data_IF_266244001683
#
_entry.id   IF_266244001683
#
_cell.length_a   1.000
_cell.length_b   1.000
_cell.length_c   1.000
_cell.angle_alpha   90.00
_cell.angle_beta   90.00
_cell.angle_gamma   90.00
#
_symmetry.space_group_name_H-M   'P 1'
#
loop_
_entity.id
_entity.type
_entity.pdbx_description
1 polymer ?
#
# COMPACT_ATOMS: atom_id res chain seq x y z
N UNK A 1 2.08 16.69 -13.24
CA UNK A 1 1.90 15.00 -12.76
C UNK A 1 3.43 14.72 -12.17
N UNK A 2 4.92 15.32 -12.88
CA UNK A 2 6.30 14.72 -12.14
C UNK A 2 6.27 15.16 -10.81
N UNK A 3 6.27 16.45 -9.65
CA UNK A 3 6.76 16.71 -8.95
C UNK A 3 6.03 15.92 -7.60
N UNK A 4 4.49 15.55 -7.43
CA UNK A 4 4.18 14.97 -6.33
C UNK A 4 4.94 13.43 -6.25
N UNK A 5 4.88 12.31 -7.34
CA UNK A 5 6.22 11.36 -6.87
C UNK A 5 7.52 11.66 -7.17
N UNK A 6 7.75 12.81 -7.24
CA UNK A 6 9.46 12.72 -6.77
C UNK A 6 9.73 13.33 -5.58
N UNK A 7 8.36 14.16 -4.72
CA UNK A 7 8.73 15.01 -3.35
C UNK A 7 8.73 13.96 -2.36
N UNK A 8 7.71 12.76 -2.42
CA UNK A 8 7.66 11.90 -1.39
C UNK A 8 9.01 11.20 -1.70
N UNK A 9 9.92 11.19 -2.75
CA UNK A 9 11.04 10.02 -2.92
C UNK A 9 12.26 10.88 -2.59
N UNK A 10 12.28 12.52 -3.04
CA UNK A 10 13.53 13.01 -2.44
C UNK A 10 13.52 13.08 -0.73
N UNK A 11 12.51 12.85 0.01
CA UNK A 11 12.90 13.04 1.09
C UNK A 11 13.54 12.24 1.86
N UNK A 12 13.53 10.87 1.39
CA UNK A 12 14.84 9.91 1.50
C UNK A 12 16.07 9.89 1.48
N UNK A 13 16.49 10.80 0.46
CA UNK A 13 17.95 11.10 -0.02
C UNK A 13 19.01 11.06 1.72
N UNK A 14 19.68 10.46 1.94
CA UNK A 14 20.84 10.94 2.87
C UNK A 14 21.80 11.76 2.31
N UNK A 15 21.25 13.34 2.12
CA UNK A 15 22.30 14.65 2.30
C UNK A 15 22.74 15.07 3.73
N UNK A 16 24.00 15.00 3.38
CA UNK A 16 24.59 15.46 4.74
C UNK A 16 24.37 17.22 4.12
N UNK A 17 23.36 18.38 5.14
CA UNK A 17 23.33 19.12 5.81
C UNK A 17 22.72 19.87 6.79
N UNK A 18 23.85 20.08 7.51
CA UNK A 18 23.82 20.85 8.92
C UNK A 18 23.27 22.30 7.96
N UNK A 19 22.56 22.92 8.52
CA UNK A 19 22.14 24.46 8.64
C UNK A 19 20.22 24.28 8.42
N UNK A 20 19.29 23.63 9.63
CA UNK A 20 18.09 24.39 9.08
C UNK A 20 17.42 24.01 10.48
N UNK A 21 17.74 23.87 11.50
CA UNK A 21 16.98 23.74 13.24
C UNK A 21 17.23 24.95 14.32
N UNK A 22 17.08 25.94 13.73
CA UNK A 22 17.61 27.22 14.87
C UNK A 22 16.56 28.43 15.07
N UNK A 23 15.84 28.05 14.72
CA UNK A 23 14.83 28.92 15.01
C UNK A 23 13.57 28.99 15.01
N UNK A 24 12.99 27.32 15.91
CA UNK A 24 11.77 27.06 16.36
C UNK A 24 12.08 26.85 17.77
N UNK A 25 13.02 27.72 18.43
CA UNK A 25 13.29 27.35 19.78
C UNK A 25 12.78 28.67 20.67
N UNK A 26 12.52 30.09 19.93
CA UNK A 26 12.59 31.73 21.02
C UNK A 26 11.19 31.46 21.07
N UNK A 27 10.17 31.03 20.38
CA UNK A 27 8.76 31.34 20.30
C UNK A 27 8.15 30.62 21.95
N UNK A 28 8.73 29.76 22.15
CA UNK A 28 7.88 29.02 23.36
C UNK A 28 8.28 29.16 25.22
N UNK A 29 8.36 30.57 25.15
CA UNK A 29 8.87 31.61 26.52
C UNK A 29 8.03 32.29 26.76
N UNK A 30 6.78 33.14 26.35
CA UNK A 30 6.36 33.85 26.38
C UNK A 30 5.07 33.57 26.11
N UNK A 31 4.28 32.81 27.28
CA UNK A 31 2.77 32.92 28.11
C UNK A 31 2.31 31.94 28.83
N UNK A 32 2.90 32.50 30.20
CA UNK A 32 2.73 31.73 31.32
C UNK A 32 2.05 32.86 32.39
N UNK A 33 0.98 33.21 32.68
CA UNK A 33 0.54 34.34 33.76
C UNK A 33 -0.99 34.24 33.70
N UNK A 34 -1.29 33.41 34.95
CA UNK A 34 -2.31 33.61 36.28
C UNK A 34 -3.87 33.57 35.75
N UNK A 35 -3.97 32.14 36.08
CA UNK A 35 -5.27 32.57 37.23
C UNK A 35 -6.20 31.24 37.58
N UNK A 36 -5.60 31.11 39.17
CA UNK A 36 -6.58 30.07 40.28
C UNK A 36 -7.87 29.87 40.53
N UNK A 37 -7.95 28.42 40.43
CA UNK A 37 -8.41 28.09 41.57
C UNK A 37 -10.18 27.30 41.67
N UNK A 38 -10.05 26.11 42.04
CA UNK A 38 -11.60 25.36 42.89
C UNK A 38 -12.24 24.65 42.43
N UNK A 39 -11.84 23.40 42.65
CA UNK A 39 -12.59 22.24 43.65
C UNK A 39 -14.19 21.80 43.23
N UNK A 40 -14.20 20.64 42.86
CA UNK A 40 -15.42 19.42 43.22
C UNK A 40 -15.69 18.27 42.87
N UNK A 41 -16.06 17.42 43.93
CA UNK A 41 -15.43 16.08 43.63
C UNK A 41 -16.76 15.63 43.00
N UNK A 42 -17.17 14.04 42.28
CA UNK A 42 -18.39 13.40 42.30
C UNK A 42 -17.86 12.25 41.15
N UNK A 43 -17.67 11.27 41.86
CA UNK A 43 -17.73 9.31 41.45
C UNK A 43 -19.07 9.21 40.87
N UNK A 44 -19.47 9.14 39.36
CA UNK A 44 -20.38 8.25 39.09
C UNK A 44 -20.22 7.38 37.79
N UNK A 45 -19.93 6.15 37.67
CA UNK A 45 -20.25 4.40 37.33
C UNK A 45 -21.08 5.13 36.01
N UNK A 46 -20.60 4.35 35.04
CA UNK A 46 -21.33 3.21 34.00
C UNK A 46 -22.11 3.54 33.45
N UNK A 47 -22.67 4.22 31.84
CA UNK A 47 -23.27 3.99 31.38
C UNK A 47 -23.07 3.94 29.77
N UNK A 48 -23.64 2.71 29.13
CA UNK A 48 -23.19 2.47 27.36
C UNK A 48 -23.67 3.59 26.62
N UNK A 49 -23.20 3.79 25.42
CA UNK A 49 -23.68 4.97 24.73
C UNK A 49 -23.43 4.73 23.29
N UNK A 50 -24.62 3.39 22.53
CA UNK A 50 -25.40 4.00 21.59
C UNK A 50 -24.62 5.55 20.77
N UNK A 51 -24.00 5.00 19.74
CA UNK A 51 -23.59 5.67 18.90
C UNK A 51 -24.52 6.30 17.61
N UNK A 52 -25.14 7.95 17.90
CA UNK A 52 -26.07 8.13 16.86
C UNK A 52 -25.84 9.34 16.22
N UNK A 53 -25.27 9.28 15.25
CA UNK A 53 -25.19 10.33 14.09
C UNK A 53 -23.99 11.29 13.88
N UNK A 54 -23.54 11.54 12.30
CA UNK A 54 -22.74 12.80 12.30
C UNK A 54 -22.06 12.74 10.51
N UNK A 55 -22.83 13.23 9.92
CA UNK A 55 -22.65 13.16 8.66
C UNK A 55 -21.39 13.31 8.04
N UNK A 56 -20.61 12.78 7.14
CA UNK A 56 -19.57 13.74 6.17
C UNK A 56 -19.68 12.74 5.10
N UNK A 57 -20.27 11.86 4.31
CA UNK A 57 -19.51 11.43 2.95
C UNK A 57 -20.24 12.57 2.06
N UNK A 58 -20.06 13.22 1.27
CA UNK A 58 -19.66 13.10 -0.39
C UNK A 58 -18.70 14.24 -0.63
N UNK A 59 -17.88 13.94 -1.38
CA UNK A 59 -17.09 14.15 -2.76
C UNK A 59 -15.39 13.98 -2.02
N UNK A 60 -14.90 13.11 -2.47
CA UNK A 60 -13.45 12.47 -2.70
C UNK A 60 -12.59 13.57 -3.80
N UNK A 61 -11.45 13.94 -2.85
CA UNK A 61 -10.31 14.62 -4.17
C UNK A 61 -9.85 13.71 -5.47
N UNK A 62 -9.53 14.76 -6.50
CA UNK A 62 -8.86 13.97 -7.64
C UNK A 62 -7.10 13.70 -7.30
N UNK A 63 -6.85 14.37 -6.33
CA UNK A 63 -5.22 13.97 -5.96
C UNK A 63 -5.16 12.41 -5.28
N UNK A 64 -6.01 12.10 -5.73
CA UNK A 64 -6.23 10.03 -5.60
C UNK A 64 -5.99 9.49 -6.93
N UNK A 65 -4.63 9.09 -6.93
CA UNK A 65 -4.48 8.69 -8.28
C UNK A 65 -4.72 7.43 -7.65
N UNK A 66 -5.34 6.59 -8.14
CA UNK A 66 -6.06 4.90 -7.96
C UNK A 66 -5.19 3.84 -8.24
N UNK A 67 -4.59 2.69 -7.72
CA UNK A 67 -5.50 1.81 -7.31
C UNK A 67 -6.33 1.78 -6.80
N UNK A 68 -7.05 0.48 -7.28
CA UNK A 68 -8.67 0.72 -6.97
C UNK A 68 -9.05 -0.94 -6.58
N UNK A 69 -8.85 -1.50 -5.20
CA UNK A 69 -9.48 -2.48 -4.77
C UNK A 69 -10.88 -1.64 -4.64
N UNK A 70 -12.35 -2.82 -5.07
CA UNK A 70 -13.38 -2.18 -3.83
C UNK A 70 -14.52 -3.00 -4.93
N UNK A 71 -15.37 -3.59 -4.58
CA UNK A 71 -16.63 -4.40 -4.73
C UNK A 71 -17.39 -3.93 -6.31
N UNK A 72 -17.61 -5.29 -6.73
CA UNK A 72 -18.68 -5.24 -7.45
C UNK A 72 -18.96 -4.31 -8.42
N UNK A 73 -18.83 -4.57 -9.98
CA UNK A 73 -19.50 -4.01 -10.68
C UNK A 73 -19.05 -3.84 -12.15
N UNK A 74 -18.32 -4.99 -12.62
CA UNK A 74 -17.82 -5.31 -14.26
C UNK A 74 -18.29 -6.21 -14.44
N UNK A 75 -19.45 -6.12 -15.33
CA UNK A 75 -20.03 -7.18 -16.05
C UNK A 75 -19.73 -7.99 -16.76
N UNK A 76 -18.59 -8.54 -16.53
CA UNK A 76 -17.63 -9.63 -17.14
C UNK A 76 -18.47 -10.53 -17.10
N UNK A 77 -19.31 -11.40 -18.28
CA UNK A 77 -20.13 -12.39 -18.21
C UNK A 77 -18.65 -13.55 -18.19
N UNK A 78 -19.23 -14.52 -16.49
CA UNK A 78 -18.16 -15.21 -16.14
C UNK A 78 -18.35 -16.16 -17.30
N UNK A 79 -17.69 -16.88 -18.14
CA UNK A 79 -17.64 -18.37 -18.58
C UNK A 79 -16.96 -18.94 -18.17
N UNK A 80 -16.87 -19.24 -17.01
CA UNK A 80 -15.82 -20.16 -15.52
C UNK A 80 -16.67 -21.33 -15.30
N UNK A 81 -16.11 -22.34 -16.47
CA UNK A 81 -16.60 -23.85 -15.68
C UNK A 81 -15.55 -23.91 -14.45
N UNK A 82 -15.55 -24.41 -13.06
CA UNK A 82 -14.89 -25.10 -12.25
C UNK A 82 -14.55 -26.74 -12.75
N UNK A 83 -13.55 -26.55 -13.86
CA UNK A 83 -12.21 -27.15 -13.97
C UNK A 83 -10.80 -27.02 -13.50
N UNK A 84 -10.27 -27.84 -12.46
CA UNK A 84 -8.79 -28.02 -12.57
C UNK A 84 -8.28 -28.61 -13.76
N UNK A 85 -8.46 -27.76 -14.79
CA UNK A 85 -7.48 -27.84 -16.16
C UNK A 85 -6.11 -28.20 -15.80
N UNK A 86 -5.47 -28.91 -15.97
CA UNK A 86 -3.89 -28.97 -15.74
C UNK A 86 -3.27 -27.48 -16.72
N UNK A 87 -2.89 -26.52 -15.86
CA UNK A 87 -2.69 -25.03 -16.96
C UNK A 87 -1.64 -25.59 -17.48
N UNK A 88 -1.29 -25.23 -18.61
CA UNK A 88 0.21 -25.30 -19.63
C UNK A 88 1.65 -24.73 -18.40
N UNK A 89 2.38 -25.23 -18.34
CA UNK A 89 3.83 -24.38 -17.82
C UNK A 89 3.97 -23.12 -18.45
N UNK A 90 4.21 -22.07 -18.45
CA UNK A 90 4.91 -21.38 -19.26
C UNK A 90 6.42 -21.19 -19.42
N UNK A 91 7.12 -20.78 -20.20
CA UNK A 91 8.38 -21.37 -20.72
C UNK A 91 9.42 -20.32 -19.58
N UNK A 92 10.20 -21.03 -19.40
CA UNK A 92 11.36 -20.64 -17.90
C UNK A 92 11.79 -19.66 -18.61
N UNK A 93 12.08 -18.62 -17.49
CA UNK A 93 12.69 -17.23 -17.75
C UNK A 93 14.19 -17.46 -17.67
N UNK A 94 15.18 -16.90 -18.32
CA UNK A 94 16.37 -17.14 -17.92
C UNK A 94 17.09 -16.08 -16.75
N UNK A 95 17.84 -16.84 -16.28
CA UNK A 95 18.26 -16.17 -15.02
C UNK A 95 18.88 -14.54 -15.10
N UNK A 96 19.68 -14.22 -16.47
CA UNK A 96 20.83 -13.19 -16.66
C UNK A 96 19.36 -12.00 -16.54
N UNK A 97 17.62 -12.76 -16.80
CA UNK A 97 16.35 -11.43 -17.38
C UNK A 97 16.22 -11.35 -15.66
N UNK A 98 15.71 -12.14 -14.81
CA UNK A 98 15.62 -12.23 -12.91
C UNK A 98 16.72 -11.19 -12.90
N UNK A 99 17.93 -11.55 -12.91
CA UNK A 99 19.35 -10.15 -12.41
C UNK A 99 18.63 -8.61 -13.02
N UNK A 100 18.67 -8.76 -14.37
CA UNK A 100 18.66 -7.68 -14.54
C UNK A 100 17.32 -7.06 -14.60
N UNK A 101 15.96 -7.70 -13.99
CA UNK A 101 14.82 -7.03 -13.48
C UNK A 101 15.25 -6.60 -11.94
N UNK A 102 15.66 -7.91 -11.27
CA UNK A 102 16.07 -7.20 -9.81
C UNK A 102 17.09 -5.87 -9.58
N UNK A 103 17.64 -5.58 -10.41
CA UNK A 103 19.21 -4.24 -10.74
C UNK A 103 18.13 -3.28 -11.02
N UNK A 104 16.83 -2.88 -11.24
CA UNK A 104 16.33 -2.27 -11.33
C UNK A 104 15.21 -2.07 -9.86
N UNK A 105 15.20 -2.40 -9.54
CA UNK A 105 14.65 -2.48 -8.08
C UNK A 105 15.01 -2.17 -6.89
N UNK A 106 15.13 -0.84 -6.20
CA UNK A 106 16.50 -0.50 -5.49
C UNK A 106 15.97 -1.07 -3.93
N UNK A 107 14.31 -1.19 -3.91
CA UNK A 107 13.83 -2.09 -2.85
C UNK A 107 14.13 -3.67 -2.59
N UNK A 108 15.01 -3.91 -3.73
CA UNK A 108 15.40 -5.49 -3.58
C UNK A 108 17.00 -5.17 -2.91
N UNK A 109 17.83 -4.13 -3.03
CA UNK A 109 19.25 -4.22 -2.29
C UNK A 109 18.90 -4.61 -0.93
N UNK A 110 18.18 -4.22 -0.22
CA UNK A 110 18.39 -4.51 1.57
C UNK A 110 18.23 -6.32 1.61
N UNK A 111 17.41 -7.00 0.32
CA UNK A 111 17.63 -8.67 0.61
C UNK A 111 19.37 -9.00 0.42
N UNK A 112 19.23 -10.11 1.84
CA UNK A 112 20.23 -10.92 1.42
C UNK A 112 20.73 -11.85 0.29
N UNK A 113 21.86 -12.14 0.34
CA UNK A 113 21.76 -12.94 -1.11
C UNK A 113 21.09 -14.45 -1.30
N UNK A 114 21.04 -14.88 0.34
CA UNK A 114 20.30 -15.96 0.00
C UNK A 114 18.58 -15.79 0.35
N UNK A 115 18.18 -14.79 0.72
CA UNK A 115 16.85 -14.67 0.49
C UNK A 115 16.51 -14.29 -1.14
N UNK A 116 17.65 -13.40 -1.65
CA UNK A 116 16.94 -13.00 -3.22
C UNK A 116 16.79 -14.35 -4.03
N UNK A 117 18.00 -15.21 -3.72
CA UNK A 117 17.49 -16.54 -4.54
C UNK A 117 16.50 -16.67 -4.17
N UNK A 118 16.26 -17.14 -2.89
CA UNK A 118 14.77 -17.42 -2.43
C UNK A 118 13.34 -16.40 -3.22
N UNK A 119 14.21 -15.51 -3.40
CA UNK A 119 12.85 -14.62 -4.05
C UNK A 119 13.21 -15.27 -5.65
N UNK A 120 13.71 -15.09 -6.44
CA UNK A 120 14.35 -15.86 -7.72
C UNK A 120 13.50 -17.66 -7.85
N UNK A 121 14.02 -18.44 -7.27
CA UNK A 121 12.57 -19.58 -6.95
C UNK A 121 11.74 -19.34 -6.79
N UNK A 122 11.28 -18.38 -6.04
CA UNK A 122 9.60 -18.50 -5.82
C UNK A 122 8.64 -17.61 -7.10
N UNK A 123 9.61 -16.44 -7.75
CA UNK A 123 8.96 -16.03 -8.65
C UNK A 123 9.53 -16.93 -10.24
N UNK A 124 10.28 -17.70 -10.38
CA UNK A 124 10.39 -18.92 -11.62
C UNK A 124 9.06 -19.70 -11.13
N UNK A 125 9.00 -19.92 -9.85
CA UNK A 125 7.75 -21.15 -9.88
C UNK A 125 6.12 -20.47 -10.51
N UNK A 126 6.11 -19.10 -9.47
CA UNK A 126 4.96 -18.44 -9.90
C UNK A 126 4.86 -17.91 -11.08
N UNK A 127 5.77 -17.33 -12.11
CA UNK A 127 5.95 -17.30 -13.50
C UNK A 127 5.53 -18.51 -14.29
N UNK A 128 5.56 -19.62 -14.07
CA UNK A 128 5.35 -21.30 -14.31
C UNK A 128 3.93 -21.43 -14.18
N UNK A 129 3.48 -20.98 -13.42
CA UNK A 129 1.98 -21.03 -12.54
C UNK A 129 1.25 -20.13 -13.37
N UNK A 130 1.27 -18.86 -13.59
CA UNK A 130 0.39 -17.93 -13.95
C UNK A 130 0.87 -17.45 -15.28
N UNK A 131 -0.38 -17.49 -16.24
CA UNK A 131 -0.77 -17.22 -17.46
C UNK A 131 -0.69 -15.23 -17.40
N UNK A 132 0.50 -15.13 -18.15
CA UNK A 132 -0.08 -13.25 -18.67
C UNK A 132 -0.44 -12.85 -19.81
N UNK A 133 -0.92 -12.16 -19.89
CA UNK A 133 -2.03 -11.72 -21.07
C UNK A 133 -1.97 -10.26 -20.74
N UNK A 134 -1.24 -9.80 -22.25
CA UNK A 134 -1.32 -8.35 -22.46
C UNK A 134 -2.42 -8.09 -23.48
N UNK A 135 -3.05 -6.56 -23.26
CA UNK A 135 -3.99 -6.09 -24.08
C UNK A 135 -3.58 -5.34 -24.79
N UNK A 136 -4.62 -4.88 -25.77
CA UNK A 136 -4.41 -3.66 -26.89
C UNK A 136 -3.23 -4.04 -28.13
N UNK A 137 -3.06 -4.95 -27.90
CA UNK A 137 -1.42 -5.29 -28.93
C UNK A 137 -0.15 -5.45 -27.79
N UNK A 138 -0.34 -5.08 -26.21
CA UNK A 138 1.20 -5.11 -25.41
C UNK A 138 1.96 -6.51 -25.63
N UNK A 139 3.03 -6.68 -25.89
CA UNK A 139 4.23 -8.09 -25.47
C UNK A 139 4.20 -8.04 -24.09
N UNK A 140 4.11 -9.30 -23.83
CA UNK A 140 4.30 -9.65 -22.62
C UNK A 140 5.67 -10.31 -22.74
N UNK A 141 6.51 -9.59 -22.46
CA UNK A 141 8.29 -9.96 -22.53
C UNK A 141 8.32 -10.99 -21.45
N UNK A 142 9.44 -11.82 -21.33
CA UNK A 142 9.91 -12.05 -19.70
C UNK A 142 10.50 -11.55 -18.72
N UNK A 143 10.80 -10.32 -19.09
CA UNK A 143 11.31 -8.95 -18.64
C UNK A 143 10.11 -8.53 -17.66
N UNK A 144 8.88 -8.17 -18.50
CA UNK A 144 7.58 -7.97 -18.25
C UNK A 144 7.34 -8.65 -16.97
N UNK A 145 7.24 -10.28 -17.41
CA UNK A 145 6.69 -11.45 -16.37
C UNK A 145 7.78 -11.18 -14.76
N UNK A 146 8.63 -11.20 -15.39
CA UNK A 146 10.10 -11.23 -14.23
C UNK A 146 9.44 -10.03 -13.43
N UNK A 147 9.28 -8.35 -14.19
CA UNK A 147 9.21 -7.51 -13.22
C UNK A 147 8.25 -7.59 -12.16
N UNK A 148 6.81 -8.39 -12.79
CA UNK A 148 5.40 -8.39 -12.17
C UNK A 148 6.41 -9.57 -10.89
N UNK A 149 6.62 -10.87 -11.38
CA UNK A 149 6.70 -11.52 -10.32
C UNK A 149 7.80 -11.52 -9.33
N UNK A 150 8.60 -11.04 -9.41
CA UNK A 150 9.64 -10.57 -8.50
C UNK A 150 8.57 -9.61 -7.52
N UNK A 151 8.17 -8.58 -7.95
CA UNK A 151 7.35 -7.56 -6.73
C UNK A 151 6.11 -8.29 -6.17
N UNK A 152 5.39 -9.28 -6.88
CA UNK A 152 4.41 -10.40 -6.57
C UNK A 152 5.09 -11.12 -5.48
N UNK A 153 6.11 -12.21 -5.66
CA UNK A 153 6.90 -12.66 -4.90
C UNK A 153 6.98 -12.24 -3.27
N UNK A 154 7.78 -11.24 -3.66
CA UNK A 154 8.62 -10.23 -1.93
C UNK A 154 7.42 -10.45 -1.16
N UNK A 155 5.68 -10.10 -0.95
CA UNK A 155 5.73 -10.60 0.40
C UNK A 155 5.33 -11.88 0.40
N UNK A 156 5.48 -12.82 -0.03
CA UNK A 156 4.95 -14.47 -0.02
C UNK A 156 6.33 -15.38 -0.12
N UNK A 157 7.53 -14.08 0.16
CA UNK A 157 8.61 -14.74 0.51
C UNK A 157 9.01 -15.59 1.95
N UNK A 158 8.41 -15.85 2.32
CA UNK A 158 7.85 -16.87 3.84
C UNK A 158 6.27 -17.23 3.88
N UNK A 159 5.53 -16.89 3.35
CA UNK A 159 4.17 -17.55 3.18
C UNK A 159 4.07 -18.47 2.05
N UNK A 160 4.80 -18.88 1.15
CA UNK A 160 4.84 -19.84 0.03
C UNK A 160 3.82 -19.29 -1.12
N UNK A 161 3.77 -19.88 -1.80
CA UNK A 161 3.27 -19.61 -3.28
C UNK A 161 1.05 -20.00 -2.93
N UNK A 162 1.35 -20.86 -2.10
CA UNK A 162 -0.46 -21.43 -2.31
C UNK A 162 -1.44 -20.46 -1.73
N UNK A 163 -0.79 -19.45 -0.89
CA UNK A 163 -1.81 -18.30 -0.66
C UNK A 163 -2.03 -17.19 -1.75
N UNK A 164 -1.54 -17.78 -2.91
CA UNK A 164 -2.09 -17.13 -4.42
C UNK A 164 -2.34 -18.07 -5.42
N UNK A 165 -2.87 -19.14 -5.02
CA UNK A 165 -3.66 -20.42 -5.71
C UNK A 165 -5.05 -20.28 -6.48
N UNK A 166 -5.85 -19.03 -5.92
CA UNK A 166 -6.95 -18.72 -5.95
C UNK A 166 -7.65 -18.02 -7.53
N UNK A 167 -6.57 -17.75 -8.18
CA UNK A 167 -6.39 -16.93 -9.60
C UNK A 167 -4.99 -17.59 -10.74
N UNK A 168 -4.98 -17.24 -11.79
CA UNK A 168 -4.59 -17.79 -12.50
C UNK A 168 -3.67 -16.76 -13.77
N UNK A 169 -4.48 -16.14 -13.86
CA UNK A 169 -4.31 -15.47 -15.17
C UNK A 169 -3.82 -14.00 -14.24
N UNK A 170 -2.97 -12.54 -15.14
CA UNK A 170 -2.53 -11.45 -14.52
C UNK A 170 -3.19 -10.98 -15.94
N UNK A 171 -3.98 -9.90 -16.10
CA UNK A 171 -3.94 -9.12 -17.66
C UNK A 171 -3.06 -8.07 -17.31
N UNK A 172 -2.22 -7.64 -18.45
CA UNK A 172 -1.36 -6.48 -18.02
C UNK A 172 -1.40 -5.50 -19.36
N UNK A 173 -2.22 -3.71 -18.98
CA UNK A 173 -2.28 -2.87 -19.70
C UNK A 173 -1.15 -2.02 -20.30
N UNK A 174 -1.12 -1.65 -21.72
CA UNK A 174 -0.04 -1.07 -21.90
C UNK A 174 -0.42 0.88 -21.49
N UNK A 175 -1.23 1.22 -20.73
CA UNK A 175 -1.03 2.29 -20.14
C UNK A 175 -2.82 2.31 -19.46
N UNK A 176 -3.15 2.67 -18.45
CA UNK A 176 -4.16 3.24 -17.30
C UNK A 176 -5.26 2.92 -18.23
N UNK A 177 -6.05 2.73 -17.37
CA UNK A 177 -7.64 2.83 -18.13
C UNK A 177 -8.76 3.42 -17.57
N UNK A 178 -9.77 3.79 -18.08
CA UNK A 178 -10.76 4.61 -17.41
C UNK A 178 -11.86 3.67 -17.14
N UNK A 179 -12.61 3.23 -15.81
CA UNK A 179 -13.18 2.36 -15.63
C UNK A 179 -14.37 3.24 -14.95
N UNK A 180 -15.36 3.29 -15.95
CA UNK A 180 -16.84 3.14 -15.02
C UNK A 180 -17.20 2.63 -13.53
N UNK A 181 -17.40 3.14 -12.88
CA UNK A 181 -17.86 2.43 -11.87
C UNK A 181 -19.40 2.89 -11.09
N UNK A 182 -20.08 2.03 -10.66
CA UNK A 182 -21.49 2.42 -10.04
C UNK A 182 -21.52 2.28 -8.31
N UNK A 183 -21.70 2.94 -7.73
CA UNK A 183 -21.85 2.29 -6.14
C UNK A 183 -22.69 2.77 -5.83
N UNK A 184 -23.92 1.70 -4.55
CA UNK A 184 -25.31 1.81 -4.26
C UNK A 184 -25.12 2.29 -3.22
N UNK A 185 -25.30 3.70 -2.15
CA UNK A 185 -25.09 4.28 -0.99
C UNK A 185 -26.65 3.48 0.09
N UNK A 186 -26.29 3.48 1.17
CA UNK A 186 -27.47 3.02 1.78
C UNK A 186 -28.58 3.61 1.73
N UNK A 187 -28.83 4.50 1.09
CA UNK A 187 -30.49 5.26 0.69
C UNK A 187 -30.88 4.55 -0.52
N UNK A 188 -30.05 4.00 -1.46
CA UNK A 188 -30.40 3.17 -2.88
C UNK A 188 -29.99 4.59 -4.31
N UNK A 189 -29.17 5.28 -3.56
CA UNK A 189 -28.75 6.04 -4.58
C UNK A 189 -27.77 5.41 -5.43
N UNK A 190 -27.22 5.33 -6.85
CA UNK A 190 -27.04 4.95 -7.63
C UNK A 190 -25.51 6.34 -7.56
N UNK A 191 -24.08 6.16 -7.43
CA UNK A 191 -22.96 7.18 -7.34
C UNK A 191 -22.49 6.39 -8.88
N UNK A 192 -22.23 7.36 -10.08
CA UNK A 192 -21.68 6.71 -11.07
C UNK A 192 -20.11 7.48 -11.31
N UNK A 193 -19.05 7.21 -11.01
CA UNK A 193 -17.45 7.28 -11.25
C UNK A 193 -17.07 6.55 -12.44
N UNK A 194 -15.77 7.38 -12.83
CA UNK A 194 -15.05 7.43 -13.79
C UNK A 194 -13.45 6.86 -13.04
N UNK A 195 -12.83 5.74 -13.36
CA UNK A 195 -11.56 5.89 -12.30
C UNK A 195 -10.78 5.18 -12.98
N UNK A 196 -9.86 5.78 -12.92
CA UNK A 196 -8.28 5.49 -13.68
C UNK A 196 -7.60 4.61 -13.17
N UNK A 197 -7.45 3.17 -13.28
CA UNK A 197 -6.95 1.79 -12.60
C UNK A 197 -5.83 1.95 -13.19
N UNK A 198 -4.84 1.53 -12.16
CA UNK A 198 -3.24 1.38 -11.75
C UNK A 198 -3.16 -0.06 -11.90
N UNK A 199 -4.45 -0.72 -10.92
CA UNK A 199 -4.30 -2.00 -10.96
C UNK A 199 -5.52 -2.63 -10.49
N UNK A 200 -5.97 -3.43 -10.77
CA UNK A 200 -7.14 -3.92 -9.68
C UNK A 200 -7.03 -5.74 -9.61
N UNK A 201 -7.80 -6.36 -8.59
CA UNK A 201 -7.99 -7.65 -7.98
C UNK A 201 -9.36 -8.14 -7.57
N UNK A 202 -9.77 -8.89 -7.69
CA UNK A 202 -11.17 -9.44 -7.66
C UNK A 202 -10.85 -10.64 -7.04
N UNK A 203 -12.25 -11.21 -6.14
CA UNK A 203 -11.84 -12.49 -5.51
C UNK A 203 -12.01 -13.74 -6.42
N UNK A 204 -11.31 -14.11 -6.36
CA UNK A 204 -10.85 -15.55 -7.33
C UNK A 204 -10.58 -15.30 -9.15
N UNK A 205 -10.81 -13.76 -9.12
CA UNK A 205 -10.25 -13.27 -10.79
C UNK A 205 -8.97 -12.88 -10.91
N UNK A 206 -8.93 -12.66 -11.87
CA UNK A 206 -7.20 -12.30 -12.56
C UNK A 206 -6.96 -10.83 -11.41
N UNK A 207 -5.94 -10.71 -12.27
CA UNK A 207 -5.08 -9.62 -11.54
C UNK A 207 -5.33 -8.86 -12.51
N UNK A 208 -5.58 -6.72 -12.62
CA UNK A 208 -5.13 -6.56 -13.61
C UNK A 208 -4.19 -5.51 -12.96
N UNK A 209 -3.32 -5.36 -14.06
CA UNK A 209 -2.53 -4.03 -13.67
C UNK A 209 -1.94 -3.07 -15.05
N UNK A 210 -1.48 -2.10 -14.93
CA UNK A 210 -1.58 -1.38 -15.88
C UNK A 210 0.20 -1.06 -15.61
N UNK A 211 0.90 -1.10 -16.86
CA UNK A 211 2.69 -1.31 -17.16
C UNK A 211 3.45 -0.30 -16.84
N UNK A 212 2.74 1.10 -16.95
CA UNK A 212 3.68 2.17 -16.85
C UNK A 212 3.54 2.67 -15.20
N UNK A 213 2.74 1.76 -14.42
CA UNK A 213 3.28 1.70 -12.95
C UNK A 213 3.77 0.81 -12.72
N UNK A 214 4.16 -0.24 -13.32
CA UNK A 214 4.38 -1.37 -12.62
C UNK A 214 6.16 -1.14 -13.19
N UNK A 215 6.42 -0.87 -14.24
CA UNK A 215 7.59 -0.67 -14.99
C UNK A 215 9.00 -0.38 -14.01
N UNK A 216 10.32 -1.20 -13.63
CA UNK A 216 10.43 -0.75 -12.27
C UNK A 216 11.86 0.36 -12.93
N UNK A 217 11.98 0.44 -14.27
CA UNK A 217 12.93 1.61 -14.91
C UNK A 217 12.06 3.46 -14.51
N UNK A 218 10.84 3.15 -14.38
CA UNK A 218 10.25 4.25 -14.46
C UNK A 218 9.40 4.56 -12.90
N UNK A 219 9.41 3.56 -12.26
CA UNK A 219 8.55 3.21 -10.33
C UNK A 219 9.54 4.51 -9.74
N UNK A 220 8.46 5.29 -9.11
CA UNK A 220 8.64 5.99 -8.04
C UNK A 220 8.70 5.20 -6.51
N UNK A 221 10.02 5.97 -5.94
CA UNK A 221 10.04 4.94 -4.34
C UNK A 221 9.01 4.89 -3.75
N UNK A 222 8.82 4.04 -2.69
CA UNK A 222 7.34 3.92 -2.22
C UNK A 222 6.15 3.37 -2.59
N UNK A 223 5.93 3.16 -3.62
CA UNK A 223 4.84 3.16 -4.83
C UNK A 223 5.05 1.53 -5.69
N UNK A 224 4.52 0.86 -5.38
CA UNK A 224 4.45 -0.64 -6.08
C UNK A 224 2.93 -0.94 -6.08
N UNK A 225 2.27 -0.90 -7.02
CA UNK A 225 1.01 -0.81 -7.74
C UNK A 225 0.76 -2.59 -7.74
N UNK A 226 1.81 -3.37 -7.71
CA UNK A 226 1.79 -5.28 -7.55
C UNK A 226 2.18 -5.60 -6.72
N UNK A 227 3.11 -4.61 -5.62
CA UNK A 227 2.94 -4.87 -4.31
C UNK A 227 1.24 -5.41 -3.47
N UNK A 228 0.71 -3.85 -4.30
CA UNK A 228 -0.89 -3.13 -3.82
C UNK A 228 -1.32 -4.45 -3.97
N UNK A 229 -1.64 -4.69 -5.18
CA UNK A 229 -2.56 -5.77 -5.73
C UNK A 229 -2.76 -6.88 -5.04
N UNK A 230 -1.43 -7.90 -5.05
CA UNK A 230 -1.09 -9.00 -4.10
C UNK A 230 -0.94 -8.69 -2.49
N UNK A 231 -1.42 -7.80 -2.28
CA UNK A 231 -1.69 -7.47 -0.63
C UNK A 231 -3.27 -7.48 -0.66
N UNK A 232 -3.62 -7.19 -1.42
CA UNK A 232 -5.03 -7.37 -1.37
C UNK A 232 -5.58 -8.49 -1.50
N UNK A 233 -4.66 -10.08 -2.73
CA UNK A 233 -4.86 -11.26 -2.78
C UNK A 233 -4.72 -11.57 -1.13
N UNK A 234 -3.52 -11.37 -0.60
CA UNK A 234 -3.64 -11.98 0.97
C UNK A 234 -4.86 -11.77 2.00
N UNK A 235 -5.06 -10.51 1.62
CA UNK A 235 -6.63 -10.06 2.43
C UNK A 235 -7.72 -10.75 2.57
N UNK A 236 -7.99 -10.77 0.82
CA UNK A 236 -9.16 -11.32 0.48
C UNK A 236 -9.28 -12.79 0.99
N UNK A 237 -8.13 -13.99 1.30
CA UNK A 237 -8.20 -15.43 1.53
C UNK A 237 -8.91 -15.57 2.20
N UNK A 238 -10.01 -15.16 3.22
CA UNK A 238 -10.70 -15.36 4.36
C UNK A 238 -11.91 -15.15 3.71
N UNK A 239 -12.11 -13.95 2.76
CA UNK A 239 -13.46 -13.06 2.55
C UNK A 239 -13.34 -11.82 1.55
N UNK A 240 -13.92 -10.99 1.82
CA UNK A 240 -13.84 -9.91 1.29
C UNK A 240 -12.57 -8.81 2.39
N UNK A 241 -12.33 -8.33 1.27
CA UNK A 241 -11.00 -7.37 2.05
C UNK A 241 -11.48 -6.53 2.92
N UNK A 242 -10.93 -6.69 4.13
CA UNK A 242 -10.87 -5.87 5.38
C UNK A 242 -9.46 -5.39 5.84
N UNK A 243 -8.38 -5.54 5.61
CA UNK A 243 -7.32 -5.37 5.54
C UNK A 243 -6.87 -6.01 6.86
N UNK A 244 -7.19 -7.52 6.94
CA UNK A 244 -7.00 -8.35 7.88
C UNK A 244 -7.33 -10.20 7.43
N UNK A 245 -5.83 -10.21 7.23
CA UNK A 245 -5.57 -11.22 5.89
C UNK A 245 -5.74 -12.55 7.48
N UNK A 246 -6.01 -13.72 6.60
CA UNK A 246 -5.89 -14.92 7.36
C UNK A 246 -5.31 -15.30 8.84
N UNK A 247 -5.60 -15.08 10.23
CA UNK A 247 -4.81 -15.02 11.41
C UNK A 247 -5.48 -15.84 12.19
N UNK A 248 -4.89 -17.02 13.18
CA UNK A 248 -5.25 -17.50 14.17
C UNK A 248 -6.03 -16.17 15.67
N UNK A 249 -6.91 -16.37 16.20
CA UNK A 249 -7.89 -15.82 16.88
C UNK A 249 -6.90 -14.65 17.82
N UNK A 250 -5.85 -15.41 18.40
CA UNK A 250 -5.24 -14.35 18.98
C UNK A 250 -4.31 -13.14 18.29
N UNK A 251 -3.89 -13.64 17.29
CA UNK A 251 -2.63 -12.82 16.24
C UNK A 251 -4.07 -12.06 15.37
N UNK A 252 -5.83 -11.95 15.62
CA UNK A 252 -6.24 -11.30 14.90
C UNK A 252 -6.93 -10.52 15.56
N UNK A 253 -7.35 -10.40 16.83
CA UNK A 253 -7.48 -9.69 17.70
C UNK A 253 -6.42 -8.26 17.66
N UNK A 254 -5.01 -8.89 17.87
CA UNK A 254 -3.65 -7.81 18.05
C UNK A 254 -3.77 -6.98 17.02
N UNK A 255 -3.76 -7.92 15.60
CA UNK A 255 -3.54 -7.00 14.60
C UNK A 255 -4.71 -6.19 14.49
N UNK A 256 -6.06 -6.04 14.89
CA UNK A 256 -6.99 -5.18 14.47
C UNK A 256 -6.83 -4.11 15.31
N UNK A 257 -6.44 -4.25 16.71
CA UNK A 257 -5.71 -3.56 17.34
C UNK A 257 -4.46 -2.03 16.14
N UNK A 258 -3.41 -3.00 16.20
CA UNK A 258 -2.43 -2.25 15.70
C UNK A 258 -2.79 -1.32 14.57
N UNK A 259 -3.63 -2.43 13.75
CA UNK A 259 -4.07 -2.06 12.42
C UNK A 259 -4.79 -0.86 12.40
N UNK A 260 -6.14 -0.84 13.72
CA UNK A 260 -6.71 0.81 14.10
C UNK A 260 -5.93 1.66 14.22
N UNK A 261 -5.07 1.75 15.32
CA UNK A 261 -4.41 2.60 15.74
C UNK A 261 -3.49 3.27 14.65
N UNK A 262 -2.85 2.37 14.06
CA UNK A 262 -1.53 2.80 12.99
C UNK A 262 -3.10 3.98 11.97
N UNK A 263 -3.94 3.60 11.43
CA UNK A 263 -5.40 4.09 10.66
C UNK A 263 -5.57 4.98 11.24
N UNK A 264 -6.20 5.25 11.99
CA UNK A 264 -6.91 6.63 13.03
C UNK A 264 -4.89 7.31 12.87
N UNK A 265 -4.10 7.33 13.44
CA UNK A 265 -2.95 8.16 13.11
C UNK A 265 -2.50 8.68 12.03
N UNK A 266 -2.76 7.80 10.50
CA UNK A 266 -2.97 8.10 9.03
C UNK A 266 -3.56 9.31 9.57
N UNK A 267 -4.91 8.48 9.85
CA UNK A 267 -5.86 9.53 9.07
C UNK A 267 -5.88 11.35 9.64
N UNK A 268 -5.32 10.84 11.01
CA UNK A 268 -5.25 12.43 12.16
C UNK A 268 -3.99 13.15 11.22
N UNK A 269 -3.22 12.46 10.41
CA UNK A 269 -1.83 13.07 9.75
C UNK A 269 -2.93 13.64 8.70
N UNK A 270 -3.47 13.01 7.91
CA UNK A 270 -4.27 13.77 6.67
C UNK A 270 -4.84 14.67 6.88
N UNK A 271 -5.76 14.81 7.90
CA UNK A 271 -6.74 15.83 8.87
C UNK A 271 -6.06 16.99 8.79
N UNK A 272 -4.61 16.98 9.65
CA UNK A 272 -3.78 18.27 10.07
C UNK A 272 -3.57 18.98 8.49
N UNK A 273 -2.96 17.78 7.52
CA UNK A 273 -2.02 18.42 6.14
C UNK A 273 -3.45 19.20 5.33
N UNK A 274 -4.79 18.32 5.32
CA UNK A 274 -5.32 18.95 4.61
C UNK A 274 -6.47 20.51 5.34
N UNK A 275 -6.51 20.80 6.57
CA UNK A 275 -6.64 21.48 6.82
C UNK A 275 -5.08 22.95 6.76
N UNK A 276 -4.75 22.73 6.31
CA UNK A 276 -3.53 23.77 5.79
C UNK A 276 -3.83 23.87 4.75
N UNK A 277 -4.68 23.36 3.70
CA UNK A 277 -4.59 23.57 2.07
C UNK A 277 -5.42 24.83 2.46
N UNK A 278 -4.68 25.94 2.16
CA UNK A 278 -5.55 27.24 1.02
C UNK A 278 -7.15 27.13 0.94
N UNK A 279 -7.67 28.31 1.41
CA UNK A 279 -9.86 27.52 0.79
C UNK A 279 -9.69 27.95 -0.82
N UNK A 280 -8.82 28.89 -1.51
CA UNK A 280 -8.84 29.23 -2.57
C UNK A 280 -8.03 27.94 -3.59
N UNK A 281 -7.52 26.71 -2.81
CA UNK A 281 -6.49 25.76 -3.79
C UNK A 281 -7.78 24.60 -3.56
N UNK A 282 -8.49 23.96 -4.63
CA UNK A 282 -8.84 22.47 -4.97
C UNK A 282 -8.51 22.00 -4.41
N UNK A 283 -8.74 21.40 -3.08
CA UNK A 283 -7.74 19.77 -2.79
C UNK A 283 -7.75 18.54 -3.91
N UNK A 284 -8.69 18.67 -4.71
CA UNK A 284 -8.76 17.96 -5.60
C UNK A 284 -7.23 17.94 -6.74
N UNK A 285 -7.05 19.53 -7.14
CA UNK A 285 -5.79 19.68 -7.97
C UNK A 285 -4.85 19.53 -7.72
N UNK A 286 -3.49 19.36 -8.86
CA UNK A 286 -2.13 18.93 -8.89
C UNK A 286 -1.93 20.55 -8.20
N UNK A 287 -2.28 21.24 -7.60
CA UNK A 287 -1.62 22.60 -6.65
C UNK A 287 -1.75 22.20 -5.06
N UNK A 288 -2.62 21.46 -5.03
CA UNK A 288 -2.75 20.82 -3.65
C UNK A 288 -1.52 19.59 -3.07
N UNK A 289 -1.33 19.00 -4.49
CA UNK A 289 -0.12 17.60 -4.19
C UNK A 289 1.09 18.05 -3.57
N UNK A 290 1.21 19.13 -3.14
CA UNK A 290 2.80 19.43 -2.45
C UNK A 290 2.11 19.73 -0.82
N UNK A 291 0.86 19.68 -1.06
CA UNK A 291 0.56 19.38 0.45
C UNK A 291 0.29 17.71 1.36
N UNK A 292 -0.23 16.92 -0.26
CA UNK A 292 -0.61 15.29 0.53
C UNK A 292 1.61 15.11 0.35
N UNK A 293 1.71 15.65 -0.42
CA UNK A 293 3.62 14.82 -0.22
C UNK A 293 4.22 14.89 0.61
N UNK A 294 3.54 15.76 2.31
CA UNK A 294 3.91 15.59 3.25
C UNK A 294 3.60 14.61 3.91
N UNK A 295 3.03 13.32 3.66
CA UNK A 295 2.15 12.79 4.09
C UNK A 295 3.02 11.28 4.37
N UNK A 296 3.03 10.35 5.00
CA UNK A 296 3.86 9.09 5.01
C UNK A 296 3.45 8.04 4.01
N UNK A 297 2.38 8.07 3.96
CA UNK A 297 2.08 7.00 2.63
C UNK A 297 0.94 7.64 1.86
N UNK A 298 0.41 7.69 0.29
CA UNK A 298 -0.23 8.09 -0.38
C UNK A 298 -1.90 8.12 0.78
N UNK A 299 -2.49 9.69 0.28
CA UNK A 299 -3.42 10.10 1.11
C UNK A 299 -4.84 8.84 0.87
N UNK A 300 -4.42 8.22 -0.53
CA UNK A 300 -5.92 6.86 -0.79
C UNK A 300 -5.04 6.01 0.64
N UNK A 301 -4.84 5.26 1.31
CA UNK A 301 -4.38 4.92 2.25
C UNK A 301 -5.60 5.28 3.38
N UNK A 302 -6.10 6.40 3.36
CA UNK A 302 -7.14 6.56 4.39
C UNK A 302 -8.68 6.47 3.54
N UNK A 303 -8.93 5.66 3.03
CA UNK A 303 -10.11 5.03 2.08
C UNK A 303 -10.79 4.32 2.93
N UNK A 304 -10.41 3.39 3.02
CA UNK A 304 -10.61 2.27 4.31
C UNK A 304 -9.70 1.96 4.92
N UNK A 305 -9.58 0.66 5.54
CA UNK A 305 -8.49 -0.42 6.30
C UNK A 305 -8.08 -1.62 5.19
N UNK A 306 -8.58 -1.97 4.31
CA UNK A 306 -7.83 -2.87 2.80
C UNK A 306 -7.06 -2.03 2.33
N UNK A 307 -7.22 -0.79 2.09
CA UNK A 307 -6.67 0.26 1.16
C UNK A 307 -5.00 0.72 2.20
N UNK A 308 -5.52 1.17 2.99
CA UNK A 308 -4.44 1.03 4.21
C UNK A 308 -3.55 -0.02 4.57
N UNK A 309 -4.19 -0.97 4.37
CA UNK A 309 -3.44 -2.50 4.26
C UNK A 309 -2.52 -2.56 3.21
N UNK A 310 -3.16 -2.86 2.07
CA UNK A 310 -2.50 -2.47 0.88
C UNK A 310 -1.29 -1.05 0.73
N UNK A 311 -1.89 -0.69 0.90
CA UNK A 311 -0.41 1.16 0.79
C UNK A 311 0.60 0.77 1.73
N UNK A 312 0.54 0.44 2.97
CA UNK A 312 1.10 0.32 3.88
C UNK A 312 2.17 -0.86 3.82
N UNK A 313 1.46 -2.03 2.72
CA UNK A 313 2.84 -2.88 2.37
C UNK A 313 3.50 -2.52 1.61
N UNK A 314 2.78 -1.79 0.37
CA UNK A 314 3.65 -0.99 -0.35
C UNK A 314 5.32 -0.57 0.01
N UNK A 315 5.25 1.19 1.21
CA UNK A 315 5.94 1.54 1.36
C UNK A 315 6.82 0.45 2.72
N UNK A 316 6.00 -0.74 3.09
CA UNK A 316 6.60 -1.93 4.15
C UNK A 316 8.36 -2.15 3.32
N UNK A 317 7.66 -2.75 1.70
CA UNK A 317 8.73 -3.53 1.24
C UNK A 317 9.67 -2.46 0.44
N UNK A 318 8.81 -0.79 0.38
CA UNK A 318 9.80 -0.05 -0.84
C UNK A 318 10.38 1.12 -0.03
N UNK A 319 9.74 0.96 1.54
CA UNK A 319 10.71 2.08 2.49
C UNK A 319 10.25 2.02 3.91
N UNK A 320 11.26 0.61 4.43
CA UNK A 320 10.55 0.60 5.26
C UNK A 320 11.61 0.68 6.49
N UNK A 321 12.39 1.47 6.93
CA UNK A 321 12.92 3.04 7.65
C UNK A 321 11.44 3.72 7.94
N UNK A 322 10.99 4.30 6.79
CA UNK A 322 9.75 5.05 7.00
C UNK A 322 8.85 4.57 7.41
N UNK A 323 8.51 3.65 7.33
CA UNK A 323 7.36 2.97 8.40
C UNK A 323 7.67 2.11 9.55
N UNK A 324 8.88 2.29 9.75
CA UNK A 324 9.82 1.99 11.31
C UNK A 324 9.48 2.90 11.86
N UNK A 325 9.52 3.83 11.43
CA UNK A 325 10.06 5.31 12.23
C UNK A 325 8.75 6.32 12.68
N UNK A 326 7.56 5.83 11.64
CA UNK A 326 6.33 6.57 12.04
C UNK A 326 5.29 5.87 12.05
N UNK A 327 5.52 4.03 11.99
CA UNK A 327 4.96 3.41 12.47
C UNK A 327 5.41 2.08 13.03
N UNK A 328 5.65 2.43 13.87
CA UNK A 328 6.38 1.22 14.61
C UNK A 328 5.69 -0.40 14.65
N UNK A 329 5.11 -0.06 15.87
CA UNK A 329 4.04 -0.87 16.08
C UNK A 329 3.41 -1.83 14.42
N UNK A 330 3.36 -1.02 13.83
CA UNK A 330 2.27 -1.87 12.42
C UNK A 330 4.16 -2.18 11.60
N UNK A 331 4.87 -1.73 11.39
CA UNK A 331 6.22 -2.16 11.25
C UNK A 331 6.77 -3.59 11.81
N UNK A 332 6.52 -4.06 13.41
CA UNK A 332 6.85 -4.86 13.92
C UNK A 332 5.55 -5.68 13.31
N UNK A 333 4.26 -6.00 13.59
CA UNK A 333 3.61 -6.29 13.00
C UNK A 333 3.43 -7.03 11.31
N UNK A 334 3.65 -5.87 10.61
CA UNK A 334 3.94 -6.85 9.62
C UNK A 334 5.22 -7.65 9.34
N UNK A 335 6.49 -7.41 9.76
CA UNK A 335 7.53 -8.13 9.60
C UNK A 335 7.15 -9.57 10.57
N UNK A 336 6.34 -9.69 11.53
CA UNK A 336 5.55 -10.87 11.80
C UNK A 336 4.66 -11.56 11.01
N UNK A 337 4.04 -10.86 10.29
CA UNK A 337 3.33 -11.57 9.45
C UNK A 337 3.97 -11.67 7.70
N UNK A 338 4.90 -11.39 7.39
CA UNK A 338 5.73 -11.59 6.18
C UNK A 338 6.72 -12.33 6.31
N UNK A 339 7.20 -12.49 7.52
CA UNK A 339 8.26 -13.23 8.12
C UNK A 339 9.79 -12.24 7.31
N UNK A 340 9.26 -10.88 7.31
CA UNK A 340 10.40 -10.52 7.29
C UNK A 340 11.26 -9.89 7.87
N UNK A 341 12.80 -9.99 7.56
CA UNK A 341 14.45 -9.81 8.34
C UNK A 341 14.97 -8.97 7.58
N UNK A 342 15.05 -7.58 7.49
CA UNK A 342 16.11 -6.90 7.24
C UNK A 342 17.45 -7.38 7.80
N UNK A 343 18.64 -7.49 6.11
CA UNK A 343 19.58 -7.49 6.15
C UNK A 343 20.32 -6.89 7.42
N UNK A 344 21.02 -8.00 8.31
CA UNK A 344 21.73 -6.76 9.31
C UNK A 344 22.91 -5.92 8.79
N UNK A 345 22.63 -5.65 7.62
CA UNK A 345 24.14 -4.15 7.63
C UNK A 345 23.48 -2.96 7.78
N UNK A 346 22.61 -3.11 7.72
CA UNK A 346 21.74 -1.54 8.35
C UNK A 346 21.78 -0.93 9.74
N UNK A 347 21.81 -2.23 10.69
CA UNK A 347 22.15 -1.84 12.42
C UNK A 347 23.92 -1.51 12.85
N UNK A 348 23.93 -0.53 12.24
CA UNK A 348 24.97 0.04 11.95
C UNK A 348 25.12 1.92 12.45
N UNK A 349 24.67 2.22 13.71
CA UNK A 349 24.96 2.93 14.85
C UNK A 349 25.46 2.99 16.45
N UNK A 350 26.57 3.44 16.43
CA UNK A 350 27.50 3.07 17.73
C UNK A 350 26.72 2.98 19.03
N UNK A 351 26.78 2.34 20.13
CA UNK A 351 26.98 2.58 21.62
C UNK A 351 27.98 2.58 22.14
N UNK A 352 28.67 3.06 22.66
CA UNK A 352 30.54 2.69 23.62
C UNK A 352 29.62 1.87 24.57
N UNK A 353 30.67 0.65 24.34
CA UNK A 353 30.06 -0.37 25.82
C UNK A 353 31.02 0.67 26.91
N UNK A 354 29.83 0.47 27.75
CA UNK A 354 30.72 0.68 29.33
C UNK A 354 29.32 0.09 30.45
#
# INVERSE_FOLDING_TARGET
MSDYRHAIADRFRPDHGEHELACAREQARMRTGFCRDRTHSGRRSLHAGFWTGGHARDRMPRSKRKVAAIAYGLDFRPMFSRFFKRHPRQPVIERPVWEACAAQMPFLEELDAGSLEKLFDLADRFAEQKDFTGTHGFEVTDSVRAAIALQACLPILRLGLDVYADFVEIIVYPDRFMTPRSVVDESGVVHESVEELSGETMPGGPVVLAWPDIDPAMGAPGLSVVIHEFAHKLDMLDGEADGIPPLNQAARARWIERLEAAYSQFCDMLERVESEIPIDIDPESEAADRYYARLPLDAYAATDHAEFFAVASEAFFTMPEAIRDIFPDLHEMFTEYFGWRESAATTGSGGPAY
#
